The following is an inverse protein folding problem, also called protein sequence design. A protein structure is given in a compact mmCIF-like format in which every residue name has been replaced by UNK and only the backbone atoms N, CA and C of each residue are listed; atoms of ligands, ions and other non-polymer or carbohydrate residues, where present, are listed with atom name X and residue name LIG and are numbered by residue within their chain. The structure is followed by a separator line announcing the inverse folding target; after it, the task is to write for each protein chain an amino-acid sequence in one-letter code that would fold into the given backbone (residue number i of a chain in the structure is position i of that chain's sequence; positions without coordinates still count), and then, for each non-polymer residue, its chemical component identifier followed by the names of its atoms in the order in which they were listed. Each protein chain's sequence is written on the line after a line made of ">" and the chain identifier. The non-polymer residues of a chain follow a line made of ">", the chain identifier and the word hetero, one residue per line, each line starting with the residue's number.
data_IF_728735235061
#
_entry.id   IF_728735235061
#
_cell.length_a   1.000
_cell.length_b   1.000
_cell.length_c   1.000
_cell.angle_alpha   90.00
_cell.angle_beta   90.00
_cell.angle_gamma   90.00
#
_symmetry.space_group_name_H-M   'P 1'
#
loop_
_entity.id
_entity.type
_entity.pdbx_description
1 polymer ?
#
# COMPACT_ATOMS: atom_id res chain seq x y z
N UNK A 1 -13.10 -25.70 -28.95
CA UNK A 1 -13.19 -24.19 -28.70
C UNK A 1 -14.34 -22.90 -29.43
N UNK A 2 -15.05 -22.38 -29.03
CA UNK A 2 -16.35 -21.48 -29.83
C UNK A 2 -15.51 -20.49 -30.42
N UNK A 3 -15.76 -20.27 -31.57
CA UNK A 3 -15.56 -19.23 -32.24
C UNK A 3 -16.07 -17.94 -32.50
N UNK A 4 -16.16 -16.41 -32.64
CA UNK A 4 -16.89 -15.82 -33.10
C UNK A 4 -17.79 -15.52 -34.18
N UNK A 5 -17.63 -16.30 -34.84
CA UNK A 5 -18.30 -16.72 -36.24
C UNK A 5 -19.83 -17.80 -35.73
N UNK A 6 -19.40 -18.44 -34.82
CA UNK A 6 -20.43 -19.39 -34.64
C UNK A 6 -21.42 -18.70 -33.50
N UNK A 7 -20.94 -17.55 -32.70
CA UNK A 7 -21.67 -16.75 -31.90
C UNK A 7 -22.47 -15.49 -33.04
N UNK A 8 -21.66 -15.13 -34.48
CA UNK A 8 -22.16 -14.55 -34.96
C UNK A 8 -23.91 -15.26 -36.15
N UNK A 9 -23.35 -16.58 -36.06
CA UNK A 9 -24.45 -17.07 -36.90
C UNK A 9 -25.58 -17.72 -35.59
N UNK A 10 -25.41 -17.99 -34.17
CA UNK A 10 -26.54 -18.15 -33.76
C UNK A 10 -27.22 -16.77 -32.68
N UNK A 11 -26.70 -15.69 -33.12
CA UNK A 11 -27.31 -14.29 -33.13
C UNK A 11 -27.70 -13.67 -34.35
N UNK A 12 -27.87 -14.39 -35.59
CA UNK A 12 -27.80 -13.70 -36.57
C UNK A 12 -27.45 -12.28 -36.95
N UNK A 13 -25.99 -12.02 -36.18
CA UNK A 13 -25.25 -10.98 -36.82
C UNK A 13 -23.76 -10.85 -37.51
N UNK A 14 -23.48 -10.15 -38.04
CA UNK A 14 -21.98 -10.39 -38.37
C UNK A 14 -20.81 -10.69 -37.19
N UNK A 15 -19.91 -11.05 -37.20
CA UNK A 15 -18.56 -11.49 -37.21
C UNK A 15 -17.75 -9.96 -36.32
N UNK A 16 -18.11 -8.87 -36.99
CA UNK A 16 -17.89 -7.51 -36.55
C UNK A 16 -18.32 -7.07 -35.24
N UNK A 17 -19.74 -7.31 -35.80
CA UNK A 17 -20.88 -7.20 -34.41
C UNK A 17 -20.75 -7.69 -32.96
N UNK A 18 -20.19 -9.03 -33.47
CA UNK A 18 -20.11 -9.78 -31.66
C UNK A 18 -18.89 -9.19 -31.50
N UNK A 19 -17.17 -9.07 -31.76
CA UNK A 19 -15.97 -8.80 -31.41
C UNK A 19 -16.50 -7.48 -30.81
N UNK A 20 -17.27 -6.15 -31.81
CA UNK A 20 -17.71 -5.35 -30.75
C UNK A 20 -18.46 -5.27 -29.64
N UNK A 21 -19.97 -5.73 -29.84
CA UNK A 21 -20.62 -6.35 -28.28
C UNK A 21 -19.37 -6.40 -27.25
N UNK A 22 -18.86 -7.70 -27.68
CA UNK A 22 -17.60 -8.57 -26.75
C UNK A 22 -16.80 -7.63 -26.10
N UNK A 23 -16.45 -6.59 -26.60
CA UNK A 23 -15.51 -5.33 -26.40
C UNK A 23 -16.30 -4.47 -25.84
N UNK A 24 -17.17 -4.46 -25.61
CA UNK A 24 -18.05 -3.07 -24.88
C UNK A 24 -17.80 -1.91 -25.84
N UNK A 25 -17.53 -1.99 -26.94
CA UNK A 25 -17.58 -1.18 -28.21
C UNK A 25 -18.84 -0.67 -28.85
N UNK A 26 -19.85 -1.03 -28.11
CA UNK A 26 -21.15 -0.68 -28.81
C UNK A 26 -21.86 0.48 -28.31
N UNK A 27 -22.56 1.85 -28.85
CA UNK A 27 -23.12 2.66 -28.66
C UNK A 27 -24.99 2.35 -29.34
N UNK A 28 -24.96 1.26 -29.67
CA UNK A 28 -25.99 0.83 -30.27
C UNK A 28 -26.59 -0.19 -29.97
N UNK A 29 -27.89 -0.05 -29.68
CA UNK A 29 -28.78 -1.31 -28.90
C UNK A 29 -28.39 -2.33 -27.68
N UNK A 30 -28.98 -1.76 -26.45
CA UNK A 30 -28.19 -2.39 -25.62
C UNK A 30 -29.21 -3.52 -25.04
N UNK A 31 -30.08 -4.05 -26.10
CA UNK A 31 -30.67 -5.39 -25.87
C UNK A 31 -29.70 -6.69 -27.01
N UNK A 32 -29.37 -5.92 -28.39
CA UNK A 32 -28.64 -6.64 -28.95
C UNK A 32 -27.37 -7.10 -27.96
N UNK A 33 -26.49 -6.49 -27.56
CA UNK A 33 -25.55 -6.48 -26.82
C UNK A 33 -25.36 -7.76 -26.05
N UNK A 34 -26.73 -7.56 -25.09
CA UNK A 34 -26.86 -8.28 -23.90
C UNK A 34 -27.13 -9.86 -24.41
N UNK A 35 -28.06 -9.69 -25.12
CA UNK A 35 -28.18 -11.08 -26.54
C UNK A 35 -26.81 -11.78 -26.74
N UNK A 36 -25.31 -11.05 -27.36
CA UNK A 36 -24.62 -11.71 -28.09
C UNK A 36 -24.00 -12.17 -26.94
N UNK A 37 -23.66 -11.44 -25.61
CA UNK A 37 -23.00 -11.81 -24.52
C UNK A 37 -23.69 -12.90 -23.80
N UNK A 38 -25.10 -12.86 -23.93
CA UNK A 38 -25.59 -14.48 -22.92
C UNK A 38 -25.08 -15.50 -23.84
N UNK A 39 -25.34 -15.05 -25.33
CA UNK A 39 -25.49 -16.53 -26.02
C UNK A 39 -23.73 -16.98 -26.52
N UNK A 40 -23.09 -15.63 -26.15
CA UNK A 40 -21.59 -15.76 -26.48
C UNK A 40 -21.26 -17.00 -24.98
N UNK A 41 -21.77 -16.71 -23.83
CA UNK A 41 -21.18 -17.48 -22.53
C UNK A 41 -22.10 -18.60 -22.44
N UNK A 42 -23.61 -18.82 -22.40
CA UNK A 42 -24.31 -20.10 -23.08
C UNK A 42 -23.33 -21.22 -24.17
N UNK A 43 -22.77 -20.78 -24.98
CA UNK A 43 -22.14 -21.33 -25.39
C UNK A 43 -20.60 -21.79 -25.14
N UNK A 44 -20.02 -21.07 -24.30
CA UNK A 44 -19.00 -21.65 -23.41
C UNK A 44 -17.54 -20.97 -24.25
N UNK A 45 -18.23 -19.70 -25.08
CA UNK A 45 -17.00 -18.74 -25.72
C UNK A 45 -16.13 -17.95 -24.23
N UNK A 46 -15.08 -18.39 -24.77
CA UNK A 46 -13.64 -17.56 -23.64
C UNK A 46 -13.11 -16.55 -24.83
N UNK A 47 -13.36 -15.39 -24.44
CA UNK A 47 -12.32 -14.77 -25.32
C UNK A 47 -10.85 -14.52 -24.87
N UNK A 48 -9.92 -14.49 -26.29
CA UNK A 48 -8.79 -15.37 -26.67
C UNK A 48 -7.65 -13.86 -26.02
N UNK A 49 -7.21 -13.56 -24.77
CA UNK A 49 -6.68 -12.83 -24.33
C UNK A 49 -5.31 -12.30 -25.39
N UNK A 50 -4.81 -13.28 -25.68
CA UNK A 50 -3.63 -13.07 -27.08
C UNK A 50 -4.24 -12.22 -28.27
N UNK A 51 -5.67 -12.70 -28.12
CA UNK A 51 -5.80 -12.10 -30.13
C UNK A 51 -6.33 -10.28 -29.46
N UNK A 52 -6.50 -10.25 -28.34
CA UNK A 52 -7.35 -8.71 -28.01
C UNK A 52 -5.78 -7.87 -27.92
N UNK A 53 -4.84 -8.63 -27.43
CA UNK A 53 -3.67 -8.21 -27.28
C UNK A 53 -2.90 -7.53 -28.60
N UNK A 54 -3.15 -8.70 -29.67
CA UNK A 54 -2.88 -8.35 -31.01
C UNK A 54 -3.58 -6.78 -31.57
N UNK A 55 -4.85 -7.18 -31.10
CA UNK A 55 -5.80 -6.39 -32.06
C UNK A 55 -5.11 -4.61 -31.05
N UNK A 56 -5.15 -4.67 -29.91
CA UNK A 56 -5.06 -3.62 -28.96
C UNK A 56 -3.92 -2.74 -28.92
N UNK A 57 -2.91 -3.97 -29.20
CA UNK A 57 -1.24 -3.62 -28.53
C UNK A 57 -1.21 -3.32 -26.78
N UNK A 58 -2.23 -3.90 -26.32
CA UNK A 58 -1.96 -3.95 -24.82
C UNK A 58 -2.30 -5.13 -24.42
N UNK A 59 -1.86 -5.83 -23.41
CA UNK A 59 -1.98 -7.20 -22.15
C UNK A 59 -3.00 -6.81 -21.59
N UNK A 60 -3.54 -5.77 -21.11
CA UNK A 60 -4.90 -5.81 -20.09
C UNK A 60 -4.13 -6.38 -18.97
N UNK A 61 -2.66 -6.44 -18.39
CA UNK A 61 -2.14 -6.51 -17.47
C UNK A 61 -1.17 -5.65 -16.97
N UNK A 62 -1.17 -5.36 -15.58
CA UNK A 62 -0.08 -4.54 -14.53
C UNK A 62 0.37 -5.16 -14.30
N UNK A 63 2.17 -5.16 -13.84
CA UNK A 63 2.60 -5.84 -12.79
C UNK A 63 3.12 -4.86 -11.61
N UNK A 64 3.31 -5.71 -10.16
CA UNK A 64 3.44 -4.88 -9.23
C UNK A 64 4.56 -5.86 -8.87
N UNK A 65 5.92 -4.13 -8.87
CA UNK A 65 6.99 -5.22 -8.06
C UNK A 65 7.31 -5.03 -6.54
N UNK A 66 7.47 -5.93 -5.98
CA UNK A 66 7.14 -6.15 -4.13
C UNK A 66 8.51 -7.11 -4.40
N UNK A 67 9.19 -6.70 -2.93
CA UNK A 67 10.92 -7.48 -2.69
C UNK A 67 10.56 -8.08 -1.65
N UNK A 68 9.65 -7.69 -0.54
CA UNK A 68 9.44 -7.84 0.95
C UNK A 68 8.82 -9.06 0.79
N UNK A 69 8.15 -9.62 2.28
CA UNK A 69 7.42 -11.01 2.69
C UNK A 69 6.16 -10.67 2.64
N UNK A 70 5.48 -11.20 1.53
CA UNK A 70 4.35 -11.24 1.76
C UNK A 70 3.25 -11.48 2.97
N UNK A 71 3.62 -11.36 3.84
CA UNK A 71 2.87 -12.13 5.04
C UNK A 71 2.09 -11.00 6.21
N UNK A 72 2.65 -9.89 5.90
CA UNK A 72 1.87 -8.76 6.74
C UNK A 72 0.78 -8.11 6.42
N UNK A 73 -0.09 -7.71 7.48
CA UNK A 73 -1.77 -7.65 7.13
C UNK A 73 -1.92 -6.34 6.30
N UNK A 74 -1.26 -5.59 6.84
CA UNK A 74 -1.25 -3.87 5.53
C UNK A 74 -1.02 -4.42 4.59
N UNK A 75 0.00 -4.65 3.78
CA UNK A 75 0.30 -5.10 2.91
C UNK A 75 -0.63 -5.74 1.67
N UNK A 76 -1.46 -6.71 2.38
CA UNK A 76 -2.73 -8.00 2.18
C UNK A 76 -3.49 -6.96 2.04
N UNK A 77 -4.12 -5.67 2.36
CA UNK A 77 -5.45 -5.19 2.17
C UNK A 77 -5.00 -4.40 1.23
N UNK A 78 -3.85 -3.33 1.05
CA UNK A 78 -3.29 -2.59 -0.22
C UNK A 78 -3.25 -3.10 -1.30
N UNK A 79 -2.44 -4.62 -1.37
CA UNK A 79 -2.48 -5.47 -2.61
C UNK A 79 -4.13 -5.67 -3.00
N UNK A 80 -4.78 -6.38 -2.38
CA UNK A 80 -6.51 -6.37 -2.72
C UNK A 80 -7.42 -5.31 -2.72
N UNK A 81 -6.84 -4.04 -2.10
CA UNK A 81 -7.36 -2.48 -2.93
C UNK A 81 -6.76 -1.86 -4.40
N UNK A 82 -5.78 -2.88 -4.36
CA UNK A 82 -5.02 -2.32 -6.09
C UNK A 82 -5.72 -3.09 -6.88
N UNK A 83 -5.68 -4.66 -6.28
CA UNK A 83 -6.62 -5.28 -7.73
C UNK A 83 -8.40 -5.53 -7.25
N UNK A 84 -8.42 -5.13 -6.48
CA UNK A 84 -10.01 -4.15 -6.86
C UNK A 84 -10.28 -3.33 -8.03
N UNK A 85 -9.43 -2.01 -7.88
CA UNK A 85 -9.13 -0.92 -8.52
C UNK A 85 -8.90 -1.36 -10.03
N UNK A 86 -7.80 -2.28 -10.24
CA UNK A 86 -7.13 -2.47 -11.53
C UNK A 86 -8.40 -3.24 -12.26
N UNK A 87 -9.27 -4.38 -11.62
CA UNK A 87 -10.11 -5.19 -12.06
C UNK A 87 -11.63 -4.15 -12.43
N UNK A 88 -11.83 -3.30 -11.91
CA UNK A 88 -12.69 -2.34 -12.13
C UNK A 88 -12.49 -1.33 -13.05
N UNK A 89 -11.32 -1.67 -13.78
CA UNK A 89 -10.78 -1.13 -14.94
C UNK A 89 -10.18 -2.00 -16.33
N UNK A 90 -10.56 -3.60 -15.93
CA UNK A 90 -10.52 -4.66 -16.80
C UNK A 90 -8.90 -4.86 -17.16
N UNK A 91 -7.70 -4.67 -15.84
CA UNK A 91 -6.47 -4.50 -15.88
C UNK A 91 -6.79 -6.25 -14.89
N UNK A 92 -5.48 -7.30 -15.23
CA UNK A 92 -5.27 -8.07 -14.05
C UNK A 92 -3.95 -8.14 -13.85
N UNK A 93 -3.42 -8.00 -11.95
CA UNK A 93 -2.66 -8.07 -11.71
C UNK A 93 -1.30 -9.07 -11.83
N UNK A 94 -0.58 -8.94 -12.28
CA UNK A 94 0.72 -9.96 -12.23
C UNK A 94 2.10 -9.53 -11.05
N UNK A 95 2.42 -10.49 -10.06
CA UNK A 95 3.19 -9.91 -9.50
C UNK A 95 4.38 -10.09 -9.93
N UNK A 96 5.93 -9.36 -9.96
CA UNK A 96 6.74 -8.84 -10.65
C UNK A 96 7.74 -9.32 -9.46
N UNK A 97 8.85 -9.89 -8.95
CA UNK A 97 9.90 -9.82 -7.94
C UNK A 97 10.02 -11.33 -6.92
N UNK A 98 10.84 -11.23 -6.44
CA UNK A 98 10.84 -12.81 -5.46
C UNK A 98 11.44 -13.53 -6.55
N UNK A 99 11.72 -14.57 -5.69
CA UNK A 99 12.36 -15.65 -6.12
C UNK A 99 13.20 -16.31 -6.69
N UNK A 100 13.97 -15.36 -7.43
CA UNK A 100 15.24 -15.74 -8.15
C UNK A 100 16.48 -15.37 -7.13
N UNK A 101 17.72 -16.25 -7.27
CA UNK A 101 18.90 -15.74 -6.62
C UNK A 101 19.29 -14.38 -7.14
N UNK A 102 19.87 -13.67 -6.05
CA UNK A 102 20.23 -12.38 -6.18
C UNK A 102 21.27 -11.80 -7.14
N UNK A 103 21.44 -12.57 -8.74
CA UNK A 103 22.35 -12.71 -9.25
C UNK A 103 22.02 -12.21 -10.76
N UNK A 104 20.78 -12.04 -11.04
CA UNK A 104 19.81 -11.47 -12.27
C UNK A 104 18.45 -10.79 -12.36
N UNK A 105 18.46 -10.43 -11.59
CA UNK A 105 17.29 -9.22 -11.20
C UNK A 105 17.09 -8.20 -12.77
N UNK A 106 16.53 -8.52 -13.65
CA UNK A 106 16.65 -7.52 -14.65
C UNK A 106 14.63 -7.55 -14.74
N UNK A 107 14.48 -6.72 -13.65
CA UNK A 107 12.87 -6.03 -13.82
C UNK A 107 12.12 -5.81 -14.83
N UNK A 108 12.95 -4.63 -15.87
CA UNK A 108 12.48 -3.57 -16.68
C UNK A 108 12.47 -4.67 -18.23
N UNK A 109 13.51 -5.78 -18.25
CA UNK A 109 13.41 -6.54 -19.22
C UNK A 109 12.43 -8.29 -19.27
N UNK A 110 12.08 -8.42 -17.98
CA UNK A 110 11.07 -9.20 -17.03
C UNK A 110 9.78 -8.53 -17.34
N UNK A 111 9.28 -7.56 -17.50
CA UNK A 111 7.83 -6.33 -17.54
C UNK A 111 7.99 -6.45 -19.39
N UNK A 112 8.89 -6.14 -19.97
CA UNK A 112 8.55 -6.17 -21.22
C UNK A 112 8.45 -7.63 -22.38
N UNK A 113 9.58 -8.56 -21.55
CA UNK A 113 9.28 -9.53 -21.73
C UNK A 113 7.94 -9.97 -21.82
N UNK A 114 7.07 -9.96 -20.36
CA UNK A 114 6.10 -10.13 -20.07
C UNK A 114 4.66 -9.56 -21.42
N UNK A 115 5.03 -7.87 -21.75
CA UNK A 115 4.19 -7.36 -22.16
C UNK A 115 3.27 -6.77 -21.51
N UNK A 116 4.00 -6.49 -20.02
CA UNK A 116 3.00 -5.24 -19.17
C UNK A 116 3.15 -4.29 -19.55
N UNK A 117 1.56 -3.50 -19.29
CA UNK A 117 1.40 -2.42 -20.19
C UNK A 117 1.71 -1.54 -18.95
N UNK A 118 1.73 -1.54 -17.82
CA UNK A 118 2.20 -0.72 -16.52
C UNK A 118 2.68 -1.49 -15.50
N UNK A 119 3.54 -0.57 -14.49
CA UNK A 119 3.77 -1.06 -13.13
C UNK A 119 3.53 -0.41 -12.10
N UNK A 120 3.55 -1.06 -10.74
CA UNK A 120 3.35 -0.44 -9.58
C UNK A 120 4.40 -0.78 -8.88
N UNK A 121 5.40 0.09 -8.25
CA UNK A 121 6.75 -0.29 -7.44
C UNK A 121 6.28 0.20 -5.95
N UNK A 122 6.62 -0.76 -5.28
CA UNK A 122 5.90 -1.07 -3.58
C UNK A 122 7.17 -1.85 -2.95
N UNK A 123 7.10 -1.37 -1.89
CA UNK A 123 8.58 -2.19 -0.55
C UNK A 123 9.47 -2.85 -1.22
N UNK A 124 10.06 -2.18 -2.32
CA UNK A 124 11.41 -2.45 -3.06
C UNK A 124 12.54 -1.64 -2.35
N UNK A 125 13.40 -2.32 -3.14
CA UNK A 125 15.02 -1.95 -2.73
C UNK A 125 15.22 -0.56 -3.66
N UNK A 126 14.48 0.70 -3.32
CA UNK A 126 14.70 1.66 -3.99
C UNK A 126 16.01 2.64 -4.27
N UNK A 127 17.15 1.99 -3.86
CA UNK A 127 18.98 2.20 -3.89
C UNK A 127 19.10 1.21 -5.17
N UNK A 128 18.33 0.09 -5.51
CA UNK A 128 18.60 -0.41 -6.77
C UNK A 128 18.93 0.00 -7.62
N UNK A 129 19.69 -0.06 -9.12
CA UNK A 129 19.93 0.24 -9.90
C UNK A 129 18.57 -0.40 -10.94
N UNK A 130 18.46 -1.52 -10.84
CA UNK A 130 17.09 -2.56 -11.35
C UNK A 130 16.14 -1.57 -11.37
N UNK A 131 15.68 -1.48 -9.84
CA UNK A 131 14.24 -0.84 -9.51
C UNK A 131 14.56 0.86 -10.33
N UNK A 132 15.42 1.33 -9.92
CA UNK A 132 15.65 2.81 -10.37
C UNK A 132 15.40 2.75 -11.75
N UNK A 133 16.35 1.78 -12.72
CA UNK A 133 15.88 1.70 -13.93
C UNK A 133 14.57 1.51 -14.62
N UNK A 134 13.35 0.75 -13.95
CA UNK A 134 12.41 0.29 -13.75
C UNK A 134 11.28 1.67 -13.72
N UNK A 135 11.50 2.21 -12.54
CA UNK A 135 10.60 3.22 -12.29
C UNK A 135 10.59 4.17 -12.96
N UNK A 136 12.24 4.72 -13.61
CA UNK A 136 12.42 6.01 -14.02
C UNK A 136 12.52 5.52 -15.78
N UNK A 137 12.25 4.32 -16.37
CA UNK A 137 12.38 3.71 -17.46
C UNK A 137 11.11 3.83 -18.59
N UNK A 138 10.88 3.84 -19.78
CA UNK A 138 9.96 3.68 -20.44
C UNK A 138 8.88 3.10 -20.60
N UNK A 139 9.25 2.26 -19.39
CA UNK A 139 7.53 1.37 -19.01
C UNK A 139 6.96 2.62 -17.97
N UNK A 140 5.44 2.68 -18.38
CA UNK A 140 4.29 3.53 -17.40
C UNK A 140 4.75 2.95 -15.71
N UNK A 141 5.03 4.11 -14.60
CA UNK A 141 5.19 3.33 -13.79
C UNK A 141 4.76 4.29 -12.79
N UNK A 142 4.10 3.93 -11.50
CA UNK A 142 3.79 4.67 -10.55
C UNK A 142 4.09 4.20 -9.13
N UNK A 143 4.71 4.84 -8.37
CA UNK A 143 5.69 4.48 -6.72
C UNK A 143 4.65 4.83 -5.63
N UNK A 144 4.79 3.79 -4.71
CA UNK A 144 4.17 4.05 -3.59
C UNK A 144 5.14 3.95 -2.68
N UNK A 145 5.47 5.51 -1.63
CA UNK A 145 5.54 5.68 -0.50
C UNK A 145 7.32 6.01 -0.98
N UNK A 146 7.39 6.05 -2.04
CA UNK A 146 8.76 6.91 -2.11
C UNK A 146 9.17 7.40 -3.19
N UNK A 147 9.92 8.65 -3.72
CA UNK A 147 10.23 9.32 -4.77
C UNK A 147 11.06 9.46 -4.95
N UNK A 148 11.00 9.26 -6.33
CA UNK A 148 11.73 9.60 -7.92
C UNK A 148 11.52 10.84 -8.44
N UNK A 149 12.53 11.32 -8.83
CA UNK A 149 12.28 13.03 -9.66
C UNK A 149 11.66 12.18 -10.92
N UNK A 150 10.74 12.98 -10.99
CA UNK A 150 10.49 12.79 -12.52
C UNK A 150 8.92 12.08 -12.81
N UNK A 151 8.83 10.76 -11.65
CA UNK A 151 8.31 9.35 -11.26
C UNK A 151 7.24 9.99 -10.35
N UNK A 152 5.56 9.78 -10.86
CA UNK A 152 4.42 9.12 -10.17
C UNK A 152 4.47 8.54 -8.85
N UNK A 153 3.99 9.40 -7.62
CA UNK A 153 4.32 8.41 -6.60
C UNK A 153 2.85 8.77 -5.63
N UNK A 154 2.55 7.72 -4.92
CA UNK A 154 1.25 7.68 -3.86
C UNK A 154 1.58 7.45 -2.96
N UNK A 155 1.61 7.99 -1.66
CA UNK A 155 1.31 7.19 -0.51
C UNK A 155 0.86 7.94 1.05
N UNK A 156 0.97 7.43 1.71
CA UNK A 156 0.39 7.94 2.90
C UNK A 156 0.89 9.41 3.50
N UNK A 157 0.11 10.12 3.98
CA UNK A 157 0.48 11.10 4.58
C UNK A 157 1.00 11.34 6.26
N UNK A 158 2.27 10.48 5.65
CA UNK A 158 3.33 9.81 6.72
C UNK A 158 3.17 11.40 7.93
N UNK A 159 3.68 12.20 7.35
CA UNK A 159 3.94 13.72 8.13
C UNK A 159 2.71 14.22 9.29
N UNK A 160 1.75 14.32 8.45
CA UNK A 160 0.51 14.64 9.01
C UNK A 160 -0.20 13.38 10.46
N UNK A 161 0.50 12.40 9.79
CA UNK A 161 -0.23 10.97 10.62
C UNK A 161 0.27 11.15 12.23
N UNK A 162 1.93 10.73 11.79
CA UNK A 162 2.81 11.48 13.47
C UNK A 162 2.03 12.60 14.11
N UNK A 163 2.07 13.48 13.33
CA UNK A 163 1.57 14.84 14.01
C UNK A 163 0.03 14.52 14.87
N UNK A 164 -0.73 13.72 14.12
CA UNK A 164 -2.06 13.37 14.98
C UNK A 164 -2.03 12.36 16.29
N UNK A 165 -1.35 11.94 15.72
CA UNK A 165 -0.82 10.78 16.72
C UNK A 165 0.03 11.54 17.99
N UNK A 166 0.98 11.99 18.06
CA UNK A 166 1.63 12.66 18.77
C UNK A 166 0.04 13.64 19.46
N UNK A 167 -0.05 14.54 18.98
CA UNK A 167 -1.65 15.49 19.23
C UNK A 167 -2.25 14.71 20.74
N UNK A 168 -2.81 13.81 19.89
CA UNK A 168 -3.61 12.95 20.97
C UNK A 168 -3.54 12.16 21.50
N UNK A 169 -2.00 11.97 21.92
CA UNK A 169 -1.56 12.05 23.56
C UNK A 169 -1.32 12.75 23.71
N UNK A 170 -0.95 14.00 23.84
CA UNK A 170 -0.47 15.46 24.24
C UNK A 170 -2.01 15.26 25.36
N UNK A 171 -3.04 15.38 24.01
CA UNK A 171 -4.28 15.75 24.48
C UNK A 171 -4.91 14.95 25.89
N UNK A 172 -4.14 13.86 25.87
CA UNK A 172 -4.51 12.76 27.82
C UNK A 172 -3.74 13.26 28.10
N UNK A 173 -2.89 13.99 28.25
CA UNK A 173 -1.71 14.86 29.54
C UNK A 173 -0.45 14.04 29.10
N UNK A 174 -0.44 12.92 28.41
CA UNK A 174 1.18 12.89 28.11
C UNK A 174 2.02 13.58 27.81
N UNK A 175 3.52 13.77 27.89
CA UNK A 175 4.02 14.96 28.19
C UNK A 175 5.51 14.53 27.53
N UNK A 176 5.86 12.93 27.97
CA UNK A 176 7.52 12.47 27.79
C UNK A 176 7.03 11.00 26.97
N UNK A 177 7.78 11.34 25.32
CA UNK A 177 7.47 10.24 24.56
C UNK A 177 8.64 9.95 23.64
N UNK A 178 8.78 8.59 24.02
CA UNK A 178 9.55 7.54 22.81
C UNK A 178 9.48 7.65 21.32
N UNK A 179 9.79 7.25 20.27
CA UNK A 179 9.63 6.79 19.26
C UNK A 179 10.54 5.48 18.76
N UNK A 180 9.72 4.55 18.35
CA UNK A 180 10.51 3.73 17.83
C UNK A 180 9.92 3.46 16.54
N UNK A 181 11.17 4.27 15.61
CA UNK A 181 11.13 4.20 14.35
C UNK A 181 11.26 2.93 13.13
N UNK A 182 10.94 2.74 11.92
CA UNK A 182 10.95 1.99 10.92
C UNK A 182 12.59 1.90 11.04
N UNK A 183 13.23 0.98 9.98
CA UNK A 183 14.77 1.22 9.11
C UNK A 183 14.46 2.33 8.11
N UNK A 184 15.95 2.74 7.79
CA UNK A 184 15.66 3.88 7.44
C UNK A 184 15.06 4.01 5.85
N UNK A 185 14.54 4.99 5.46
CA UNK A 185 13.49 5.14 4.12
C UNK A 185 12.67 6.68 4.19
N UNK A 186 11.93 6.45 3.25
CA UNK A 186 11.31 7.65 2.75
C UNK A 186 10.30 7.61 3.76
N UNK A 187 9.74 6.91 4.13
CA UNK A 187 8.20 6.30 5.49
C UNK A 187 8.99 7.15 6.64
N UNK A 188 9.92 6.03 6.68
CA UNK A 188 10.83 6.81 8.36
C UNK A 188 10.90 7.92 8.38
N UNK A 189 11.56 8.78 7.39
CA UNK A 189 12.15 10.38 7.02
C UNK A 189 10.58 10.47 7.36
N UNK A 190 9.62 10.58 6.64
CA UNK A 190 8.47 11.18 6.94
C UNK A 190 7.78 11.50 7.96
N UNK A 191 7.76 10.20 8.50
CA UNK A 191 7.62 10.18 10.34
C UNK A 191 8.37 10.38 11.27
N UNK A 192 9.60 10.09 11.38
CA UNK A 192 10.65 11.62 11.99
C UNK A 192 10.07 12.87 11.91
N UNK A 193 10.11 13.09 10.62
CA UNK A 193 9.74 15.13 10.17
C UNK A 193 7.94 15.08 10.91
N UNK A 194 7.40 14.50 11.25
CA UNK A 194 6.23 15.23 11.66
C UNK A 194 6.40 14.75 13.02
N UNK A 195 7.00 13.75 13.73
CA UNK A 195 7.45 13.57 14.98
C UNK A 195 8.12 14.92 15.44
N UNK A 196 9.07 15.00 14.92
CA UNK A 196 9.76 16.34 15.43
C UNK A 196 9.15 17.92 15.47
N UNK A 197 8.55 18.11 14.45
CA UNK A 197 7.61 18.85 14.21
C UNK A 197 6.31 19.37 14.79
N UNK A 198 5.67 18.34 15.43
CA UNK A 198 4.87 17.95 16.55
C UNK A 198 5.48 18.11 17.80
N UNK A 199 6.60 17.64 18.06
CA UNK A 199 7.09 17.99 19.49
C UNK A 199 7.62 19.36 19.58
N UNK A 200 8.29 20.45 18.33
CA UNK A 200 8.75 21.22 18.24
C UNK A 200 7.14 22.77 18.50
N UNK A 201 5.90 22.36 17.73
CA UNK A 201 4.77 22.54 18.25
C UNK A 201 4.27 22.86 19.40
N UNK A 202 4.34 21.32 20.22
CA UNK A 202 4.11 21.46 21.44
C UNK A 202 5.38 21.69 22.51
N UNK A 203 5.99 22.32 22.04
CA UNK A 203 7.13 22.39 22.85
C UNK A 203 7.68 21.48 23.96
N UNK A 204 7.76 19.72 23.11
CA UNK A 204 8.32 18.94 23.61
C UNK A 204 9.78 18.78 23.59
N UNK A 205 10.69 18.46 24.44
CA UNK A 205 11.91 18.11 24.35
C UNK A 205 11.58 16.71 23.92
N UNK A 206 12.65 16.44 23.26
CA UNK A 206 12.98 15.01 22.74
C UNK A 206 14.46 14.93 23.30
N UNK A 207 14.53 14.30 24.33
CA UNK A 207 16.23 13.32 24.44
C UNK A 207 16.87 12.80 23.88
N UNK A 208 18.08 12.70 24.46
CA UNK A 208 18.59 11.64 23.14
C UNK A 208 18.45 10.23 23.75
N UNK A 209 18.32 9.13 23.03
CA UNK A 209 17.70 7.88 23.64
C UNK A 209 16.23 7.72 23.66
N UNK A 210 15.32 8.83 23.08
CA UNK A 210 13.80 8.89 22.94
C UNK A 210 13.44 8.21 21.56
N UNK A 211 14.19 8.54 20.46
CA UNK A 211 14.37 8.18 19.31
C UNK A 211 15.04 7.26 19.09
N UNK A 212 14.60 5.78 19.01
CA UNK A 212 15.42 4.49 18.40
C UNK A 212 15.06 4.08 17.66
N UNK A 213 15.98 3.66 16.62
CA UNK A 213 15.82 2.40 15.10
C UNK A 213 15.63 1.09 15.57
N UNK A 214 14.33 0.71 15.31
CA UNK A 214 13.61 -0.24 14.88
C UNK A 214 13.19 -0.84 13.48
N UNK A 215 12.52 -1.43 13.41
CA UNK A 215 12.46 -2.44 11.94
C UNK A 215 11.17 -2.60 12.00
N UNK A 216 10.42 -1.76 10.57
CA UNK A 216 8.59 -2.48 10.77
C UNK A 216 8.75 -4.05 10.65
N UNK A 217 7.97 -4.47 10.68
CA UNK A 217 7.28 -5.85 10.73
C UNK A 217 7.98 -6.71 12.32
N UNK A 218 8.60 -6.37 12.73
CA UNK A 218 9.96 -6.89 13.78
C UNK A 218 9.38 -6.34 15.47
N UNK A 219 8.26 -7.33 15.83
CA UNK A 219 7.81 -7.64 16.96
C UNK A 219 8.70 -7.85 18.07
N UNK A 220 9.77 -8.34 17.72
CA UNK A 220 10.95 -9.06 18.75
C UNK A 220 11.77 -7.42 19.34
N UNK A 221 12.19 -6.91 18.12
CA UNK A 221 12.73 -5.90 18.55
C UNK A 221 12.34 -4.52 18.67
N UNK A 222 10.69 -4.46 18.55
CA UNK A 222 10.07 -3.05 18.36
C UNK A 222 9.86 -3.58 20.63
N UNK A 223 9.62 -4.81 20.54
CA UNK A 223 9.48 -5.03 22.87
C UNK A 223 10.83 -4.53 23.04
N UNK A 224 11.82 -5.28 22.74
CA UNK A 224 13.46 -4.78 23.13
C UNK A 224 13.27 -3.34 23.63
N UNK A 225 13.02 -2.48 22.45
CA UNK A 225 13.37 -0.83 22.26
C UNK A 225 12.32 -0.28 23.63
N UNK A 226 11.32 -0.57 23.47
CA UNK A 226 10.20 -0.35 24.13
C UNK A 226 10.82 -0.50 25.57
N UNK A 227 11.12 -2.02 26.12
CA UNK A 227 11.81 -2.38 27.60
C UNK A 227 12.83 -1.63 27.62
N UNK A 228 13.66 -0.87 26.90
CA UNK A 228 14.96 -0.04 27.23
C UNK A 228 14.22 0.69 27.01
N UNK A 229 13.47 1.66 26.53
CA UNK A 229 12.93 2.80 26.57
C UNK A 229 12.18 2.99 28.56
N UNK A 230 11.89 2.03 28.47
CA UNK A 230 11.22 2.09 30.42
C UNK A 230 12.10 1.35 31.46
N UNK A 231 13.43 0.84 30.95
CA UNK A 231 14.59 0.77 31.99
C UNK A 231 15.18 1.98 32.14
N UNK A 232 15.57 2.52 31.49
CA UNK A 232 16.32 3.93 30.66
C UNK A 232 15.73 4.93 31.59
N UNK A 233 14.26 5.74 31.22
CA UNK A 233 13.55 6.12 31.09
C UNK A 233 12.18 6.79 32.10
N UNK A 234 12.37 6.65 33.32
CA UNK A 234 11.40 6.43 33.98
C UNK A 234 10.10 7.29 33.81
N UNK A 235 10.56 8.37 33.11
CA UNK A 235 9.56 9.50 32.80
C UNK A 235 8.82 9.48 31.54
N UNK A 236 9.16 8.47 30.40
CA UNK A 236 8.62 8.16 29.54
C UNK A 236 7.20 7.72 29.83
N UNK A 237 6.14 8.11 28.93
CA UNK A 237 4.69 7.52 29.46
C UNK A 237 3.72 6.96 28.32
N UNK A 238 4.17 7.16 27.11
CA UNK A 238 3.86 7.20 25.78
C UNK A 238 4.95 6.80 25.03
N UNK A 239 4.51 5.92 24.01
CA UNK A 239 5.32 5.25 23.48
C UNK A 239 4.58 4.65 21.92
N UNK A 240 5.31 5.89 20.28
CA UNK A 240 4.95 5.20 19.22
C UNK A 240 5.63 3.72 18.90
N UNK A 241 5.27 3.08 18.06
CA UNK A 241 5.40 2.42 17.45
C UNK A 241 6.07 2.24 16.04
N UNK A 242 6.84 1.52 15.10
CA UNK A 242 6.95 1.86 14.06
C UNK A 242 5.50 1.53 12.98
N UNK A 243 4.65 0.15 13.72
CA UNK A 243 3.78 -0.25 12.87
C UNK A 243 2.43 -0.94 14.15
N UNK A 244 1.55 -1.54 13.22
CA UNK A 244 0.64 -2.43 14.22
C UNK A 244 1.22 -3.65 14.84
N UNK A 245 2.10 -4.03 13.77
CA UNK A 245 2.18 -5.56 13.67
C UNK A 245 3.35 -5.96 15.16
N UNK A 246 4.55 -5.14 14.81
CA UNK A 246 5.46 -4.67 15.92
C UNK A 246 4.60 -4.19 17.42
N UNK A 247 4.01 -3.39 17.38
CA UNK A 247 3.16 -2.69 18.51
C UNK A 247 2.72 -3.96 19.18
N UNK A 248 1.76 -4.90 18.47
CA UNK A 248 1.03 -5.61 19.12
C UNK A 248 1.81 -7.12 19.74
N UNK A 249 2.94 -7.14 18.93
CA UNK A 249 3.77 -8.26 19.93
C UNK A 249 4.82 -7.43 20.63
N UNK A 250 5.02 -6.37 20.98
CA UNK A 250 5.44 -5.64 21.83
C UNK A 250 4.51 -5.65 23.26
N UNK A 251 3.16 -5.36 22.92
CA UNK A 251 2.49 -5.71 24.25
C UNK A 251 1.83 -7.16 24.45
N UNK A 252 2.06 -8.20 23.59
CA UNK A 252 2.00 -9.59 23.97
C UNK A 252 3.54 -9.85 24.99
N UNK A 253 4.69 -9.46 24.57
CA UNK A 253 6.16 -9.23 25.35
C UNK A 253 6.20 -8.84 26.72
N UNK A 254 5.50 -7.21 26.57
CA UNK A 254 4.93 -6.96 27.98
C UNK A 254 4.49 -7.46 29.03
N UNK A 255 3.30 -7.96 28.20
CA UNK A 255 2.34 -8.71 29.62
C UNK A 255 3.35 -9.75 29.73
N UNK A 256 3.86 -10.78 29.06
CA UNK A 256 4.41 -11.47 29.16
C UNK A 256 5.03 -11.72 31.07
N UNK A 257 5.99 -10.17 30.76
CA UNK A 257 7.02 -10.05 31.53
C UNK A 257 6.02 -9.38 32.80
N UNK A 258 4.83 -9.18 32.66
CA UNK A 258 3.99 -8.52 33.61
C UNK A 258 3.64 -7.00 34.00
N UNK A 259 4.16 -6.26 32.38
CA UNK A 259 4.20 -5.01 32.25
C UNK A 259 2.42 -4.95 31.38
N UNK A 260 1.69 -4.07 32.29
CA UNK A 260 0.44 -3.15 31.57
C UNK A 260 0.30 -2.38 30.96
N UNK A 261 0.14 -2.60 29.63
CA UNK A 261 -0.74 -1.63 28.48
C UNK A 261 -2.07 -1.03 29.02
N UNK A 262 -2.66 0.00 29.32
CA UNK A 262 -1.81 1.38 28.99
C UNK A 262 -1.43 1.55 30.57
N UNK A 263 -1.57 0.94 31.62
CA UNK A 263 -1.02 1.43 32.99
C UNK A 263 0.10 2.24 33.49
N UNK A 264 0.66 1.15 33.01
CA UNK A 264 2.61 1.13 33.05
C UNK A 264 3.11 2.17 31.90
N UNK A 265 2.39 1.97 30.42
CA UNK A 265 3.15 2.75 29.77
C UNK A 265 2.02 2.46 28.15
N UNK A 266 1.66 3.77 27.45
CA UNK A 266 0.64 3.97 26.54
C UNK A 266 1.37 3.63 25.26
N UNK A 267 0.61 2.47 24.70
CA UNK A 267 1.65 2.82 23.42
C UNK A 267 0.58 3.10 22.00
N UNK A 268 1.14 3.39 20.64
CA UNK A 268 0.27 3.58 19.72
C UNK A 268 0.98 2.91 18.57
N UNK A 269 0.33 2.15 17.82
CA UNK A 269 0.58 1.86 16.71
C UNK A 269 0.04 2.56 15.36
N UNK A 270 0.58 2.30 13.97
CA UNK A 270 0.56 2.67 12.62
C UNK A 270 0.16 1.44 11.68
N UNK A 271 -0.87 1.74 10.71
CA UNK A 271 -1.58 1.33 9.97
C UNK A 271 -2.79 0.98 9.71
N UNK A 272 -3.49 0.94 11.00
CA UNK A 272 -4.78 0.14 11.11
C UNK A 272 -5.12 -0.83 11.09
N UNK A 273 -4.37 -2.42 11.16
CA UNK A 273 -4.79 -3.24 10.46
C UNK A 273 -5.96 -3.49 11.83
N UNK A 274 -6.78 -4.85 11.08
CA UNK A 274 -8.30 -5.30 12.02
C UNK A 274 -7.68 -6.08 12.61
N UNK A 275 -6.72 -6.17 13.29
CA UNK A 275 -6.10 -7.71 14.22
C UNK A 275 -6.04 -6.61 15.51
N UNK A 276 -6.25 -5.28 15.42
CA UNK A 276 -5.40 -4.61 16.40
C UNK A 276 -6.95 -3.74 17.46
N UNK A 277 -7.67 -4.30 16.76
CA UNK A 277 -9.43 -3.66 17.10
C UNK A 277 -9.82 -5.03 18.33
N UNK A 278 -9.24 -6.53 17.37
CA UNK A 278 -9.74 -8.07 18.20
C UNK A 278 -8.77 -8.31 19.31
N UNK A 279 -7.95 -7.58 19.94
CA UNK A 279 -7.12 -7.79 21.30
C UNK A 279 -8.08 -6.82 22.09
N UNK A 280 -7.65 -7.21 23.46
CA UNK A 280 -7.85 -6.47 24.42
C UNK A 280 -6.70 -6.02 25.26
N UNK A 281 -5.74 -5.31 25.40
CA UNK A 281 -6.49 -3.67 25.05
C UNK A 281 -6.90 -3.35 23.72
N UNK A 282 -7.69 -2.99 23.20
CA UNK A 282 -7.68 -2.29 21.84
C UNK A 282 -6.82 -1.70 21.33
N UNK A 283 -5.47 -1.68 20.22
CA UNK A 283 -5.09 -0.74 20.06
C UNK A 283 -5.40 0.69 19.03
N UNK A 284 -4.81 1.32 19.63
CA UNK A 284 -4.91 2.77 19.07
C UNK A 284 -3.69 3.09 18.37
N UNK A 285 -4.29 2.96 17.03
CA UNK A 285 -3.24 3.66 16.02
C UNK A 285 -3.83 4.41 14.65
N UNK A 286 -2.88 4.89 13.88
CA UNK A 286 -3.22 5.71 12.64
C UNK A 286 -3.52 4.57 11.16
N UNK A 287 -4.39 4.65 10.81
CA UNK A 287 -5.13 3.61 10.16
C UNK A 287 -4.66 4.59 8.73
N UNK A 288 -4.30 3.71 7.68
CA UNK A 288 -3.65 4.38 6.54
C UNK A 288 -5.13 4.46 5.60
N UNK A 289 -5.06 4.61 4.94
CA UNK A 289 -6.17 4.53 3.48
C UNK A 289 -6.32 4.10 2.37
N UNK A 290 -5.97 2.56 2.23
CA UNK A 290 -5.70 1.77 1.32
C UNK A 290 -6.40 1.69 0.45
N UNK A 291 -7.40 2.02 0.22
CA UNK A 291 -8.44 1.90 -0.67
C UNK A 291 -7.94 3.74 -1.29
N UNK A 292 -8.24 4.48 -1.35
CA UNK A 292 -7.62 5.77 -1.92
C UNK A 292 -6.35 5.49 -2.28
N UNK A 293 -5.20 5.06 -1.54
CA UNK A 293 -3.99 5.12 -2.00
C UNK A 293 -4.20 3.93 -3.38
N UNK A 294 -4.82 3.21 -3.42
CA UNK A 294 -4.79 2.20 -4.85
C UNK A 294 -5.56 2.85 -5.39
N UNK A 295 -6.65 3.53 -5.49
CA UNK A 295 -7.47 3.92 -6.94
C UNK A 295 -6.62 5.50 -6.96
N UNK A 296 -5.46 6.22 -6.07
CA UNK A 296 -5.12 7.16 -6.98
C UNK A 296 -3.73 6.31 -7.52
N UNK A 297 -3.16 5.09 -7.28
CA UNK A 297 -2.01 4.50 -7.71
C UNK A 297 -2.68 3.97 -9.10
N UNK A 298 -3.60 3.49 -9.10
CA UNK A 298 -4.06 2.79 -10.59
C UNK A 298 -4.80 3.92 -11.43
N UNK A 299 -5.68 5.05 -11.13
CA UNK A 299 -5.55 5.81 -11.69
C UNK A 299 -4.52 6.85 -12.21
N UNK A 300 -3.38 7.65 -11.67
CA UNK A 300 -2.40 7.81 -12.01
C UNK A 300 -1.61 6.65 -13.23
N UNK A 301 -1.45 5.59 -12.95
CA UNK A 301 -0.80 4.12 -13.43
C UNK A 301 -2.06 4.29 -15.34
N UNK A 302 -3.17 4.17 -14.84
CA UNK A 302 -4.06 4.49 -16.42
C UNK A 302 -3.68 5.93 -17.04
N UNK A 303 -3.69 6.93 -16.61
CA UNK A 303 -3.18 8.01 -17.33
C UNK A 303 -1.99 8.01 -17.95
N UNK A 304 -0.92 7.49 -17.22
CA UNK A 304 0.52 7.42 -17.84
C UNK A 304 0.71 6.48 -18.87
N UNK A 305 -0.79 5.67 -19.22
CA UNK A 305 -0.42 4.44 -19.98
C UNK A 305 -1.06 4.74 -21.39
N UNK A 306 -1.76 6.27 -21.09
CA UNK A 306 -2.77 6.59 -22.48
C UNK A 306 -1.73 7.72 -22.63
N UNK A 307 -1.41 8.79 -21.89
CA UNK A 307 -0.42 9.71 -22.83
C UNK A 307 1.19 9.43 -22.01
N UNK A 308 1.52 8.87 -22.96
CA UNK A 308 3.38 8.60 -22.26
C UNK A 308 4.25 10.05 -22.68
N UNK A 309 3.60 11.34 -23.16
CA UNK A 309 4.33 12.31 -23.12
C UNK A 309 3.86 13.60 -22.31
N UNK A 310 3.16 12.68 -21.07
CA UNK A 310 2.54 13.39 -20.08
C UNK A 310 3.68 13.93 -19.01
N UNK A 311 3.37 15.23 -18.90
CA UNK A 311 4.69 16.43 -18.46
C UNK A 311 5.05 16.86 -17.11
N UNK A 312 4.10 16.18 -16.26
CA UNK A 312 4.45 16.79 -14.75
C UNK A 312 4.29 15.46 -14.18
N UNK A 313 5.34 14.94 -13.85
CA UNK A 313 4.92 13.91 -12.40
C UNK A 313 3.71 14.40 -11.53
N UNK A 314 2.96 13.60 -10.39
CA UNK A 314 2.06 13.65 -9.29
C UNK A 314 2.78 13.24 -8.09
N UNK A 315 2.56 14.07 -6.88
CA UNK A 315 3.05 13.24 -5.74
C UNK A 315 1.59 13.33 -4.67
N UNK A 316 1.17 12.65 -4.85
CA UNK A 316 -0.61 12.22 -3.83
C UNK A 316 -0.22 11.74 -2.55
N UNK A 317 -0.60 12.85 -1.50
CA UNK A 317 -0.44 12.34 -0.14
C UNK A 317 -1.41 12.03 0.20
N UNK A 318 -1.77 10.37 0.60
CA UNK A 318 -3.28 10.31 0.67
C UNK A 318 -3.47 10.55 2.18
N UNK A 319 -4.46 11.31 3.12
CA UNK A 319 -4.62 11.28 4.67
C UNK A 319 -5.38 9.75 4.85
N UNK A 320 -5.03 9.46 6.02
CA UNK A 320 -5.00 8.20 7.14
C UNK A 320 -6.36 9.04 8.15
N UNK A 321 -6.38 8.13 9.12
CA UNK A 321 -7.24 8.51 10.25
C UNK A 321 -6.49 8.13 11.56
N UNK A 322 -7.08 8.56 12.95
CA UNK A 322 -6.64 7.67 13.65
C UNK A 322 -8.00 7.03 14.47
N UNK A 323 -7.28 6.26 15.49
CA UNK A 323 -8.47 4.80 15.27
C UNK A 323 -8.22 4.87 16.74
N UNK A 324 -9.37 5.24 17.79
CA UNK A 324 -8.94 4.98 19.19
C UNK A 324 -9.21 3.93 19.67
N UNK A 325 -8.18 3.54 20.46
CA UNK A 325 -8.22 2.24 21.58
C UNK A 325 -8.09 2.13 22.46
N UNK A 326 -7.80 1.39 22.93
CA UNK A 326 -7.25 1.23 24.86
C UNK A 326 -5.77 1.44 25.52
N UNK A 327 -5.37 1.42 24.12
CA UNK A 327 -3.72 1.39 24.90
C UNK A 327 -2.86 2.77 25.23
N UNK A 328 -3.95 3.87 25.15
CA UNK A 328 -3.34 5.35 25.77
C UNK A 328 -4.08 5.77 26.57
N UNK A 329 -3.94 5.49 28.15
CA UNK A 329 -4.07 6.04 29.04
C UNK A 329 -4.29 7.47 29.13
N UNK A 330 -5.41 8.14 30.44
CA UNK A 330 -5.50 9.52 30.46
C UNK A 330 -5.04 9.76 31.41
N UNK A 331 -3.79 10.54 31.37
CA UNK A 331 -3.39 11.03 32.94
C UNK A 331 -4.10 12.18 33.60
N UNK A 332 -4.07 12.57 34.29
CA UNK A 332 -4.28 13.89 35.13
C UNK A 332 -3.45 14.92 35.04
N UNK A 333 -4.01 16.52 34.60
CA UNK A 333 -2.94 17.61 34.48
C UNK A 333 -2.49 17.61 35.68
#
# INVERSE_FOLDING_TARGET
>A
MVRLKEIADACGVSVATVSRALNGLTNENQERTILITRTAREMGYCPNAAARTLKTSRSFNIGILYEDELHHEYFSYLLNDLRQEADARGYDLTMIGGGREQGDRNYYDHVRRRNLDGVIVIQADFESAEVIRLATGAVPSVIIDHLYEGCDCVGNDNKAGMERILRYAWDRGHREFAFVSGEQGAVTRDRLAGFYKACAELGIRVPEGHVLEGRFHDPERCAELVQKVMDENDCVTCVLCPDDYSCLGAMMKLAAKGIRVPEQISLIGYDGIPMGSMIRPRLTTYRQDTASIARETVGLLMEAMEDADRRRPRHIRVPGMLIEGETVRELSR
#
